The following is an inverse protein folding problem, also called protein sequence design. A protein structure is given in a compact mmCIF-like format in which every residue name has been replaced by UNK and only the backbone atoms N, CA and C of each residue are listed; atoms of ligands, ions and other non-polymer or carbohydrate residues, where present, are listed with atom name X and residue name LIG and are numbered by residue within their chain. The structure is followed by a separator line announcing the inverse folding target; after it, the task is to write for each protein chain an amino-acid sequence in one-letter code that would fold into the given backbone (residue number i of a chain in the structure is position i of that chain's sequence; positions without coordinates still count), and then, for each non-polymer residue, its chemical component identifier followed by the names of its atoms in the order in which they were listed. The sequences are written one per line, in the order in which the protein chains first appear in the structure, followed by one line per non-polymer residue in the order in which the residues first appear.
data_IF_389372022339
#
_entry.id   IF_389372022339
#
_cell.length_a   1.000
_cell.length_b   1.000
_cell.length_c   1.000
_cell.angle_alpha   90.00
_cell.angle_beta   90.00
_cell.angle_gamma   90.00
#
_symmetry.space_group_name_H-M   'P 1'
#
loop_
_entity.id
_entity.type
_entity.pdbx_description
1 polymer ?
#
# COMPACT_ATOMS: atom_id res chain seq x y z
N UNK A 1 -3.61 -28.62 0.38
CA UNK A 1 -3.46 -27.36 1.33
C UNK A 1 -2.33 -25.98 0.29
N UNK A 2 -3.16 -25.13 -0.43
CA UNK A 2 -2.19 -24.15 -1.34
C UNK A 2 -1.24 -23.76 -0.40
N UNK A 3 -0.48 -23.39 -0.96
CA UNK A 3 1.12 -22.31 -0.05
C UNK A 3 1.17 -20.96 -0.98
N UNK A 4 0.60 -20.34 0.00
CA UNK A 4 0.98 -18.42 -0.59
C UNK A 4 1.86 -18.05 -0.64
N UNK A 5 2.31 -17.53 -2.27
CA UNK A 5 3.13 -17.37 -2.45
C UNK A 5 3.24 -15.53 -1.96
N UNK A 6 4.52 -14.93 -1.37
CA UNK A 6 5.00 -13.56 -1.47
C UNK A 6 5.12 -13.46 0.61
N UNK A 7 4.88 -12.67 0.81
CA UNK A 7 3.70 -12.01 0.99
C UNK A 7 4.27 -10.34 0.30
N UNK A 8 3.17 -10.27 -0.76
CA UNK A 8 3.80 -9.45 -1.31
C UNK A 8 2.32 -7.81 -0.50
N UNK A 9 3.60 -6.73 -0.27
CA UNK A 9 3.20 -5.00 -0.01
C UNK A 9 2.73 -4.63 -0.88
N UNK A 10 1.04 -4.12 -1.10
CA UNK A 10 0.57 -3.27 -1.51
C UNK A 10 -0.28 -2.02 -1.06
N UNK A 11 1.12 -0.89 -1.17
CA UNK A 11 0.60 0.60 -0.88
C UNK A 11 -0.08 1.10 -1.68
N UNK A 12 -1.86 2.06 -0.87
CA UNK A 12 -2.27 2.37 -1.85
C UNK A 12 -3.37 1.44 -1.97
N UNK A 13 -3.48 0.50 -1.27
CA UNK A 13 -4.34 -0.64 -1.39
C UNK A 13 -6.00 -0.53 -1.81
N UNK A 14 -6.50 0.81 -1.09
CA UNK A 14 -7.57 1.29 -1.38
C UNK A 14 -7.89 1.83 -2.43
N UNK A 15 -7.01 2.60 -3.59
CA UNK A 15 -7.22 3.27 -4.58
C UNK A 15 -7.73 1.96 -5.74
N UNK A 16 -7.65 2.87 -7.09
CA UNK A 16 -8.42 2.14 -7.76
C UNK A 16 -7.46 1.17 -8.17
N UNK A 17 -6.07 1.30 -8.73
CA UNK A 17 -5.10 0.56 -9.20
C UNK A 17 -5.03 -0.41 -7.66
N UNK A 18 -4.72 0.24 -6.62
CA UNK A 18 -4.39 -0.34 -5.89
C UNK A 18 -4.91 -1.98 -5.10
N UNK A 19 -6.37 -1.69 -5.13
CA UNK A 19 -7.86 -2.28 -4.99
C UNK A 19 -7.43 -3.70 -5.84
N UNK A 20 -7.79 -3.29 -7.47
CA UNK A 20 -8.05 -4.43 -8.73
C UNK A 20 -6.66 -4.84 -8.46
N UNK A 21 -5.49 -4.72 -8.44
CA UNK A 21 -4.18 -5.24 -8.29
C UNK A 21 -4.13 -6.03 -7.15
N UNK A 22 -4.70 -6.35 -5.82
CA UNK A 22 -4.62 -7.18 -4.78
C UNK A 22 -5.89 -7.72 -4.73
N UNK A 23 -6.73 -7.92 -5.82
CA UNK A 23 -7.87 -8.70 -6.29
C UNK A 23 -7.07 -9.94 -6.97
N UNK A 24 -6.22 -9.29 -7.99
CA UNK A 24 -5.66 -9.95 -9.05
C UNK A 24 -4.99 -11.41 -8.15
N UNK A 25 -3.75 -10.42 -7.65
CA UNK A 25 -2.36 -11.09 -6.27
C UNK A 25 -3.17 -12.13 -6.23
N UNK A 26 -4.30 -12.03 -5.26
CA UNK A 26 -4.95 -13.12 -4.64
C UNK A 26 -5.43 -14.10 -5.33
N UNK A 27 -6.26 -14.04 -6.49
CA UNK A 27 -6.60 -14.92 -7.63
C UNK A 27 -5.55 -15.78 -8.06
N UNK A 28 -3.95 -15.04 -8.25
CA UNK A 28 -3.17 -15.82 -8.73
C UNK A 28 -2.04 -16.58 -7.40
N UNK A 29 -2.74 -16.40 -5.90
CA UNK A 29 -1.82 -17.30 -5.02
C UNK A 29 -1.33 -16.57 -4.16
N UNK A 30 -1.27 -15.79 -4.49
CA UNK A 30 -0.46 -14.57 -3.35
C UNK A 30 -1.27 -14.32 -2.43
N UNK A 31 0.06 -14.21 -1.26
CA UNK A 31 -0.70 -13.59 -0.18
C UNK A 31 -0.22 -12.17 -0.13
N UNK A 32 -1.37 -11.38 0.53
CA UNK A 32 -1.09 -9.21 -0.22
C UNK A 32 -1.44 -9.23 1.39
N UNK A 33 -0.78 -7.84 1.83
CA UNK A 33 -0.68 -7.48 3.02
C UNK A 33 -1.00 -5.58 2.36
N UNK A 34 -2.28 -5.24 2.58
CA UNK A 34 -2.58 -4.03 2.01
C UNK A 34 -2.48 -2.86 2.74
N UNK A 35 -1.90 -1.40 2.80
CA UNK A 35 -1.77 -0.46 3.30
C UNK A 35 -2.40 0.91 2.67
N UNK A 36 -3.57 1.96 3.14
CA UNK A 36 -3.99 2.91 2.83
C UNK A 36 -4.20 3.66 4.12
N UNK A 37 -4.05 4.95 3.60
CA UNK A 37 -4.15 5.93 5.45
C UNK A 37 -5.61 6.29 4.57
N UNK A 38 -6.88 5.66 3.98
CA UNK A 38 -8.15 6.17 3.98
C UNK A 38 -7.99 7.54 3.99
N UNK A 39 -7.29 8.41 3.41
CA UNK A 39 -7.57 9.77 3.44
C UNK A 39 -8.87 10.39 2.63
N UNK A 40 -9.02 11.82 3.04
CA UNK A 40 -10.38 11.81 2.93
C UNK A 40 -10.16 12.88 1.26
N UNK A 41 -9.29 12.61 0.86
CA UNK A 41 -9.20 13.45 -0.72
C UNK A 41 -10.70 12.83 -1.71
N UNK A 42 -10.53 11.47 -2.14
CA UNK A 42 -11.55 10.81 -2.08
C UNK A 42 -12.28 10.24 -1.08
N UNK A 43 -13.91 10.22 -2.03
CA UNK A 43 -14.76 9.14 -0.63
C UNK A 43 -13.82 8.86 -0.15
N UNK A 44 -13.92 8.24 1.51
CA UNK A 44 -13.53 7.41 2.45
C UNK A 44 -14.16 5.85 2.32
N UNK A 45 -16.02 6.33 2.04
CA UNK A 45 -16.65 5.37 1.99
C UNK A 45 -16.35 4.50 0.96
N UNK A 46 -16.03 4.70 -0.36
CA UNK A 46 -15.34 4.07 -1.37
C UNK A 46 -14.12 3.44 -1.00
N UNK A 47 -13.43 3.85 -0.53
CA UNK A 47 -12.14 3.64 -0.24
C UNK A 47 -12.78 2.17 0.75
N UNK A 48 -13.17 2.32 1.77
CA UNK A 48 -13.68 0.98 2.40
C UNK A 48 -14.37 0.07 2.32
N UNK A 49 -15.73 0.47 1.23
CA UNK A 49 -16.05 -0.30 0.29
C UNK A 49 -15.56 -1.39 -0.31
N UNK A 50 -14.30 -0.92 -1.02
CA UNK A 50 -13.15 -1.39 -1.49
C UNK A 50 -12.64 -2.68 -1.03
N UNK A 51 -11.69 -2.22 0.17
CA UNK A 51 -11.55 -3.43 1.08
C UNK A 51 -12.37 -4.44 1.93
N UNK A 52 -13.60 -3.56 2.11
CA UNK A 52 -14.72 -4.48 2.03
C UNK A 52 -14.99 -5.97 1.21
N UNK A 53 -14.69 -5.52 0.04
CA UNK A 53 -14.98 -6.44 -1.33
C UNK A 53 -13.57 -7.52 -0.89
N UNK A 54 -12.84 -7.17 -0.49
CA UNK A 54 -11.67 -8.62 -0.10
C UNK A 54 -11.11 -8.80 0.72
N UNK A 55 -11.56 -8.15 2.02
CA UNK A 55 -11.23 -8.01 3.40
C UNK A 55 -11.17 -9.65 3.80
N UNK A 56 -12.36 -10.56 3.48
CA UNK A 56 -13.02 -11.79 3.87
C UNK A 56 -12.01 -12.98 2.55
N UNK A 57 -11.44 -12.84 2.24
CA UNK A 57 -10.59 -13.18 1.19
C UNK A 57 -9.28 -13.81 1.81
N UNK A 58 -8.97 -15.04 1.44
CA UNK A 58 -7.68 -15.99 1.91
C UNK A 58 -6.83 -15.40 1.42
N UNK A 59 -5.92 -15.11 2.68
CA UNK A 59 -3.97 -14.43 2.21
C UNK A 59 -4.40 -12.63 1.97
N UNK A 60 -5.54 -12.03 2.38
CA UNK A 60 -5.50 -10.60 2.27
C UNK A 60 -5.83 -10.27 3.76
N UNK A 61 -4.58 -8.93 4.27
CA UNK A 61 -4.69 -8.85 5.11
C UNK A 61 -4.66 -6.59 5.21
N UNK A 62 -5.55 -6.44 5.13
CA UNK A 62 -5.34 -4.95 5.45
C UNK A 62 -4.82 -4.11 6.68
N UNK A 63 -4.38 -3.26 6.63
CA UNK A 63 -3.66 -2.39 7.65
C UNK A 63 -3.82 -1.01 7.21
N UNK A 64 -4.83 0.02 8.10
CA UNK A 64 -4.97 1.38 8.03
C UNK A 64 -3.48 2.08 8.31
N UNK A 65 -2.35 2.18 7.28
CA UNK A 65 -1.49 2.96 7.77
C UNK A 65 -0.79 4.04 7.01
N UNK A 66 -0.27 5.00 7.36
CA UNK A 66 0.23 6.41 6.77
C UNK A 66 1.46 5.82 6.59
N UNK A 67 2.15 6.39 5.45
CA UNK A 67 3.41 6.08 4.94
C UNK A 67 4.64 7.07 5.37
N UNK A 68 3.52 8.17 6.01
CA UNK A 68 4.66 8.99 6.96
C UNK A 68 5.12 8.74 8.44
N UNK A 69 4.17 7.62 9.17
CA UNK A 69 4.73 6.95 10.21
C UNK A 69 5.37 5.90 9.63
N UNK A 70 6.34 6.91 10.11
CA UNK A 70 7.77 5.43 9.89
C UNK A 70 8.06 4.17 11.25
N UNK A 71 7.63 4.72 12.28
CA UNK A 71 7.41 3.43 13.40
C UNK A 71 6.49 2.56 12.64
N UNK A 72 5.15 2.77 12.48
CA UNK A 72 4.38 1.76 12.16
C UNK A 72 4.93 0.64 10.61
N UNK A 73 5.96 1.76 9.70
CA UNK A 73 6.26 1.01 8.64
C UNK A 73 7.07 -0.11 9.12
N UNK A 74 7.93 0.44 9.84
CA UNK A 74 9.05 -0.38 10.26
C UNK A 74 9.05 -1.75 11.05
N UNK A 75 7.80 -1.70 11.57
CA UNK A 75 7.28 -2.62 12.56
C UNK A 75 6.29 -3.64 11.33
N UNK A 76 5.52 -3.02 11.01
CA UNK A 76 5.09 -3.87 9.30
C UNK A 76 6.50 -4.86 8.74
N UNK A 77 6.99 -4.36 8.44
CA UNK A 77 8.51 -4.73 7.69
C UNK A 77 9.02 -5.46 8.15
N UNK A 78 9.03 -5.53 10.27
CA UNK A 78 9.43 -6.51 10.67
C UNK A 78 8.40 -7.99 11.17
N UNK A 79 7.17 -7.79 10.71
CA UNK A 79 6.39 -8.50 11.20
C UNK A 79 6.47 -9.43 9.91
N UNK A 80 6.71 -8.79 8.85
CA UNK A 80 6.52 -9.37 7.18
C UNK A 80 6.96 -9.79 6.69
N UNK A 81 8.65 -10.63 6.03
CA UNK A 81 9.64 -10.37 4.98
C UNK A 81 8.82 -10.19 3.65
N UNK A 82 8.92 -8.96 2.97
CA UNK A 82 8.12 -8.91 1.57
C UNK A 82 9.30 -8.84 0.73
N UNK A 83 8.62 -10.42 0.09
CA UNK A 83 10.04 -10.18 -0.90
C UNK A 83 9.72 -9.12 -2.27
N UNK A 84 8.04 -8.49 -2.21
CA UNK A 84 7.97 -7.73 -3.39
C UNK A 84 7.08 -6.70 -2.66
N UNK A 85 7.33 -5.44 -3.53
CA UNK A 85 6.75 -4.16 -2.67
C UNK A 85 5.77 -3.85 -4.09
N UNK A 86 4.28 -3.20 -3.76
CA UNK A 86 4.13 -2.79 -5.11
C UNK A 86 3.36 -1.08 -4.48
N UNK A 87 4.25 -0.26 -4.64
CA UNK A 87 4.11 1.12 -3.99
C UNK A 87 3.29 2.35 -5.08
N UNK A 88 1.95 2.43 -4.67
CA UNK A 88 0.65 2.49 -5.56
C UNK A 88 0.30 4.03 -4.29
N UNK A 89 0.81 3.92 -3.53
CA UNK A 89 -0.32 5.26 -2.40
C UNK A 89 0.62 6.41 -2.86
N UNK A 90 -0.22 7.67 -3.21
CA UNK A 90 0.53 8.69 -3.84
C UNK A 90 -0.68 9.51 -3.64
N UNK A 91 -1.02 11.28 -3.66
CA UNK A 91 -1.64 12.13 -3.68
C UNK A 91 -2.13 12.30 -5.37
N UNK A 92 -3.26 12.08 -5.59
CA UNK A 92 -3.28 12.64 -7.09
C UNK A 92 -3.85 13.83 -7.19
N UNK A 93 -3.22 14.49 -8.43
CA UNK A 93 -4.13 15.70 -8.72
C UNK A 93 -3.06 17.11 -8.73
N UNK A 94 -3.06 17.70 -9.96
CA UNK A 94 -2.38 18.85 -9.94
C UNK A 94 -3.13 20.27 -8.68
N UNK A 95 -4.32 20.29 -8.91
CA UNK A 95 -5.24 20.90 -8.33
C UNK A 95 -5.19 20.63 -6.40
N UNK A 96 -5.04 19.24 -6.20
CA UNK A 96 -4.66 18.77 -5.06
C UNK A 96 -3.76 19.41 -4.11
N UNK A 97 -2.66 19.60 -5.15
CA UNK A 97 -0.93 19.76 -4.83
C UNK A 97 -1.24 21.11 -4.79
N UNK A 98 -1.74 21.97 -5.16
CA UNK A 98 -1.94 23.69 -4.80
C UNK A 98 -3.26 23.73 -4.10
N UNK A 99 -3.71 23.31 -3.61
CA UNK A 99 -4.75 23.79 -2.55
C UNK A 99 -4.24 23.14 -0.73
N UNK A 100 -3.26 21.67 -1.10
CA UNK A 100 -2.68 21.62 0.43
C UNK A 100 -1.11 20.81 0.01
N UNK A 101 -0.42 21.65 -0.66
CA UNK A 101 0.82 21.01 -0.86
C UNK A 101 2.05 19.93 0.14
N UNK A 102 1.60 20.30 1.65
CA UNK A 102 2.20 19.87 2.38
C UNK A 102 1.98 18.44 2.23
N UNK A 103 0.30 17.87 2.18
CA UNK A 103 0.00 16.53 2.03
C UNK A 103 0.45 15.66 1.07
N UNK A 104 0.64 16.25 0.04
CA UNK A 104 1.07 15.87 -1.56
C UNK A 104 2.44 15.80 -1.44
N UNK A 105 3.34 16.41 -0.84
CA UNK A 105 5.18 16.42 -0.13
C UNK A 105 4.94 15.30 0.63
N UNK A 106 4.19 14.83 1.54
CA UNK A 106 4.24 14.09 2.88
C UNK A 106 3.62 12.69 2.04
N UNK A 107 2.88 12.78 1.45
CA UNK A 107 2.50 11.39 0.69
C UNK A 107 3.48 11.00 -0.17
N UNK A 108 3.79 11.79 -1.87
CA UNK A 108 4.45 11.82 -2.65
C UNK A 108 5.95 11.58 -2.87
N UNK A 109 6.72 13.02 -2.11
CA UNK A 109 7.87 12.58 -1.48
C UNK A 109 8.77 11.57 -0.50
N UNK A 110 7.77 12.14 0.69
CA UNK A 110 8.09 11.49 2.26
C UNK A 110 8.18 9.97 2.17
N UNK A 111 6.82 9.55 1.64
CA UNK A 111 6.20 8.38 1.67
C UNK A 111 6.54 7.61 0.92
N UNK A 112 7.49 7.73 -0.19
CA UNK A 112 8.68 7.36 -1.19
C UNK A 112 10.14 6.90 -0.41
N UNK A 113 10.45 7.81 -0.01
CA UNK A 113 11.60 7.87 0.81
C UNK A 113 12.07 6.82 1.52
N UNK A 114 10.53 6.72 2.54
CA UNK A 114 10.34 5.48 3.31
C UNK A 114 10.35 4.41 2.84
N UNK A 115 9.19 4.23 2.13
CA UNK A 115 9.10 2.95 1.32
C UNK A 115 10.89 2.50 0.61
N UNK A 116 11.51 3.39 0.19
CA UNK A 116 12.93 3.24 -0.51
C UNK A 116 13.67 2.72 0.48
N UNK A 117 13.80 3.37 1.72
CA UNK A 117 14.89 2.74 2.67
C UNK A 117 14.44 1.65 3.15
N UNK A 118 12.94 1.45 3.70
CA UNK A 118 12.38 -0.06 4.11
C UNK A 118 12.96 -1.59 3.11
N UNK A 119 12.81 -0.67 1.84
CA UNK A 119 13.23 -1.75 0.95
C UNK A 119 14.61 -2.35 0.73
N UNK A 120 15.65 -1.31 1.16
CA UNK A 120 16.91 -1.91 0.86
C UNK A 120 17.39 -2.36 2.24
N UNK A 121 16.60 -1.77 3.72
CA UNK A 121 17.07 -2.29 4.94
C UNK A 121 16.67 -3.60 5.08
N UNK A 122 15.51 -3.87 4.50
CA UNK A 122 15.14 -5.62 4.29
C UNK A 122 15.03 -6.47 3.16
N UNK A 123 15.87 -5.96 2.29
CA UNK A 123 16.47 -6.61 1.21
C UNK A 123 15.35 -7.00 0.69
N UNK A 124 14.56 -6.54 0.22
CA UNK A 124 13.25 -6.68 -0.82
C UNK A 124 13.70 -6.66 -2.04
N UNK A 125 13.31 -8.22 -2.73
CA UNK A 125 13.57 -8.71 -4.08
C UNK A 125 12.99 -7.19 -5.09
N UNK A 126 12.48 -6.86 -5.31
CA UNK A 126 11.89 -6.18 -6.09
C UNK A 126 10.39 -4.98 -5.49
N UNK A 127 10.90 -3.98 -5.81
CA UNK A 127 9.91 -2.81 -5.79
C UNK A 127 9.57 -2.26 -7.26
N UNK A 128 8.37 -2.15 -7.19
CA UNK A 128 7.63 -1.69 -8.18
C UNK A 128 6.88 -0.78 -8.04
N UNK A 129 6.99 0.76 -8.58
CA UNK A 129 6.10 2.27 -8.37
C UNK A 129 5.78 2.62 -9.44
N UNK A 130 4.87 3.43 -9.42
CA UNK A 130 3.63 3.82 -10.60
C UNK A 130 4.16 5.43 -10.52
N UNK A 131 5.17 5.73 -11.80
CA UNK A 131 5.74 7.18 -11.94
C UNK A 131 4.32 7.80 -12.77
#
# INVERSE_FOLDING_TARGET
MSKLRGPVLVTGAAGFVGFHLSQRLLEDGWQVIGIDNLNAYYDPKLKQDRIAQIASKEGFHFEPLDLVDANGLESLFQRYHFPFVVHLAAQAGVRYSLENPRAYVDSNLVGMIQILELCRHHQVKHLLYAS
#
